data_IF_641845586335
#
_entry.id   IF_641845586335
#
_cell.length_a   1.000
_cell.length_b   1.000
_cell.length_c   1.000
_cell.angle_alpha   90.00
_cell.angle_beta   90.00
_cell.angle_gamma   90.00
#
_symmetry.space_group_name_H-M   'P 1'
#
loop_
_entity.id
_entity.type
_entity.pdbx_description
1 polymer ?
#
# COMPACT_ATOMS: atom_id res chain seq x y z
N UNK A 1 4.77 57.95 -35.40
CA UNK A 1 5.79 57.14 -35.03
C UNK A 1 6.07 56.73 -33.56
N UNK A 2 5.34 56.16 -32.99
CA UNK A 2 4.86 56.16 -31.36
C UNK A 2 5.26 54.16 -31.34
N UNK A 3 6.59 54.82 -30.43
CA UNK A 3 7.38 53.42 -29.88
C UNK A 3 6.93 52.84 -28.89
N UNK A 4 5.99 51.69 -29.11
CA UNK A 4 5.70 50.70 -28.33
C UNK A 4 6.70 49.36 -28.15
N UNK A 5 7.02 50.56 -26.67
CA UNK A 5 7.83 49.69 -26.03
C UNK A 5 7.43 48.11 -25.45
N UNK A 6 7.82 47.12 -26.21
CA UNK A 6 6.87 45.87 -25.49
C UNK A 6 7.60 45.69 -24.16
N UNK A 7 6.98 45.21 -22.79
CA UNK A 7 7.48 45.27 -21.89
C UNK A 7 7.42 44.14 -21.81
N UNK A 8 9.13 43.36 -21.35
CA UNK A 8 9.43 41.73 -21.36
C UNK A 8 8.55 41.43 -20.38
N UNK A 9 7.68 40.26 -20.17
CA UNK A 9 7.30 39.28 -19.75
C UNK A 9 8.38 38.48 -19.43
N UNK A 10 9.16 38.93 -18.62
CA UNK A 10 10.49 38.23 -17.80
C UNK A 10 9.66 36.93 -17.21
N UNK A 11 10.03 35.62 -17.55
CA UNK A 11 9.72 34.45 -17.98
C UNK A 11 10.14 34.22 -16.22
N UNK A 12 9.26 34.34 -15.19
CA UNK A 12 9.34 33.75 -14.08
C UNK A 12 8.91 32.87 -13.30
N UNK A 13 9.63 31.85 -14.20
CA UNK A 13 9.29 30.39 -14.39
C UNK A 13 10.63 29.32 -13.81
N UNK A 14 11.88 29.90 -13.50
CA UNK A 14 12.78 29.82 -13.17
C UNK A 14 13.25 29.83 -11.55
N UNK A 15 12.02 29.51 -10.68
CA UNK A 15 12.73 29.78 -8.96
C UNK A 15 11.92 28.71 -8.76
N UNK A 16 10.88 27.88 -9.33
CA UNK A 16 10.19 26.68 -8.94
C UNK A 16 11.10 25.78 -9.40
N UNK A 17 11.88 25.19 -8.36
CA UNK A 17 12.83 24.02 -8.73
C UNK A 17 11.96 22.60 -8.82
N UNK A 18 11.96 22.49 -10.03
CA UNK A 18 11.07 20.85 -10.58
C UNK A 18 11.37 19.54 -9.77
N UNK A 19 12.22 20.00 -8.86
CA UNK A 19 12.66 18.51 -8.72
C UNK A 19 11.51 17.04 -7.79
N UNK A 20 10.78 17.94 -7.60
CA UNK A 20 10.11 16.71 -6.57
C UNK A 20 8.97 16.43 -7.52
N UNK A 21 8.43 16.84 -8.36
CA UNK A 21 7.19 16.26 -9.26
C UNK A 21 6.75 15.71 -9.90
N UNK A 22 7.64 15.05 -10.68
CA UNK A 22 7.61 14.06 -11.55
C UNK A 22 8.07 12.41 -10.98
N UNK A 23 8.79 12.29 -10.40
CA UNK A 23 9.72 11.41 -9.20
C UNK A 23 8.15 10.38 -8.74
N UNK A 24 7.04 10.59 -8.25
CA UNK A 24 5.81 9.95 -8.29
C UNK A 24 5.25 9.89 -9.27
N UNK A 25 5.01 10.03 -10.57
CA UNK A 25 4.38 9.90 -11.99
C UNK A 25 4.12 8.49 -11.67
N UNK A 26 5.29 7.32 -11.72
CA UNK A 26 4.75 6.40 -12.03
C UNK A 26 5.21 6.03 -10.45
N UNK A 27 4.33 5.50 -9.44
CA UNK A 27 4.49 5.52 -8.04
C UNK A 27 4.88 4.36 -7.81
N UNK A 28 6.29 4.38 -7.12
CA UNK A 28 6.42 3.37 -6.35
C UNK A 28 5.71 2.63 -5.10
N UNK A 29 4.92 2.49 -4.47
CA UNK A 29 4.35 2.32 -3.39
C UNK A 29 3.60 0.95 -2.73
N UNK A 30 3.44 0.45 -1.80
CA UNK A 30 3.10 -1.03 -0.98
C UNK A 30 1.86 -1.07 -1.28
N UNK A 31 1.09 -2.11 -1.79
CA UNK A 31 -0.27 -2.22 -2.40
C UNK A 31 -0.55 -3.94 -2.08
N UNK A 32 -1.97 -4.14 -1.37
CA UNK A 32 -2.62 -5.41 -0.71
C UNK A 32 -3.18 -5.36 -2.20
N UNK A 33 -3.60 -7.16 -2.57
CA UNK A 33 -4.43 -7.06 -3.98
C UNK A 33 -6.23 -6.78 -3.65
N UNK A 34 -6.60 -6.42 -4.53
CA UNK A 34 -8.08 -6.13 -4.66
C UNK A 34 -8.73 -7.60 -4.09
N UNK A 35 -9.63 -8.16 -3.14
CA UNK A 35 -10.12 -9.61 -3.41
C UNK A 35 -11.66 -9.81 -2.59
N UNK A 36 -12.87 -9.90 -3.09
CA UNK A 36 -14.01 -10.22 -2.39
C UNK A 36 -13.66 -11.46 -1.13
N UNK A 37 -13.99 -11.23 0.11
CA UNK A 37 -14.12 -12.23 0.72
C UNK A 37 -14.87 -13.32 0.46
N UNK A 38 -14.48 -14.67 0.37
CA UNK A 38 -15.58 -15.95 0.68
C UNK A 38 -16.82 -15.51 2.00
N UNK A 39 -17.97 -15.79 1.84
CA UNK A 39 -18.76 -16.11 3.05
C UNK A 39 -18.43 -17.13 4.18
N UNK A 40 -17.75 -16.56 5.72
CA UNK A 40 -17.22 -17.79 6.28
C UNK A 40 -19.06 -18.18 7.48
N UNK A 41 -18.57 -19.39 7.90
CA UNK A 41 -19.73 -19.91 8.55
C UNK A 41 -19.33 -19.92 9.99
N UNK A 42 -20.44 -19.80 10.69
CA UNK A 42 -19.93 -19.75 12.59
C UNK A 42 -19.34 -21.02 12.91
N UNK A 43 -18.81 -21.19 13.56
CA UNK A 43 -18.07 -22.64 14.40
C UNK A 43 -17.35 -23.37 13.17
N UNK A 44 -17.55 -22.85 11.48
CA UNK A 44 -16.30 -24.01 10.56
C UNK A 44 -15.27 -22.68 10.86
N UNK A 45 -14.15 -23.62 10.50
CA UNK A 45 -12.67 -23.17 9.98
C UNK A 45 -13.11 -22.30 8.82
N UNK A 46 -12.30 -21.05 8.47
CA UNK A 46 -12.03 -20.26 7.30
C UNK A 46 -10.78 -19.73 7.31
N UNK A 47 -10.00 -19.67 6.23
CA UNK A 47 -8.94 -18.77 5.91
C UNK A 47 -9.13 -18.53 4.36
N UNK A 48 -8.62 -17.42 4.43
CA UNK A 48 -8.22 -16.28 3.02
C UNK A 48 -7.20 -15.78 3.42
N UNK A 49 -6.12 -15.81 2.14
CA UNK A 49 -5.03 -15.06 1.73
C UNK A 49 -5.11 -14.11 0.89
N UNK A 50 -3.99 -13.04 1.00
CA UNK A 50 -3.82 -11.84 0.22
C UNK A 50 -2.52 -11.52 -0.29
N UNK A 51 -2.06 -10.98 -1.03
CA UNK A 51 -0.93 -11.27 -1.79
C UNK A 51 -0.86 -9.89 -1.56
N UNK A 52 1.09 -9.19 -1.25
CA UNK A 52 1.05 -7.70 -1.41
C UNK A 52 2.37 -7.44 -1.97
N UNK A 53 2.96 -6.34 -2.64
CA UNK A 53 3.39 -5.84 -3.35
C UNK A 53 3.76 -5.08 -3.48
N UNK A 54 5.02 -4.24 -3.59
CA UNK A 54 5.61 -2.92 -4.07
C UNK A 54 5.30 -2.48 -5.28
N UNK A 55 4.25 -1.81 -5.89
CA UNK A 55 3.83 -1.59 -7.36
C UNK A 55 5.31 -0.67 -8.10
N UNK A 56 5.46 -1.36 -9.29
CA UNK A 56 6.81 -0.70 -10.31
C UNK A 56 8.31 -0.96 -9.51
N UNK A 57 8.21 -1.76 -8.19
CA UNK A 57 9.22 -2.25 -7.60
C UNK A 57 10.25 -3.73 -8.38
N UNK A 58 10.93 -3.70 -9.24
CA UNK A 58 11.20 -4.99 -9.58
C UNK A 58 11.89 -5.75 -8.57
N UNK A 59 12.61 -5.06 -7.54
CA UNK A 59 13.67 -5.51 -6.11
C UNK A 59 13.06 -5.39 -5.31
N UNK A 60 11.28 -5.89 -5.23
CA UNK A 60 10.38 -5.52 -4.55
C UNK A 60 10.85 -6.76 -2.91
N UNK A 61 11.52 -7.98 -3.52
CA UNK A 61 12.28 -9.22 -2.73
C UNK A 61 13.03 -8.38 -1.81
N UNK A 62 14.09 -6.72 -1.70
CA UNK A 62 14.87 -6.34 -1.19
C UNK A 62 13.90 -5.77 0.21
N UNK A 63 12.67 -5.76 0.00
CA UNK A 63 11.69 -5.08 1.71
C UNK A 63 11.54 -5.99 2.29
N UNK A 64 11.29 -5.80 3.94
CA UNK A 64 10.44 -6.09 4.95
C UNK A 64 9.06 -5.63 4.97
N UNK A 65 8.02 -6.99 5.19
CA UNK A 65 6.58 -6.20 5.08
C UNK A 65 6.16 -6.26 6.52
N UNK A 66 5.51 -5.75 6.85
CA UNK A 66 4.70 -5.31 8.31
C UNK A 66 3.01 -5.30 8.03
N UNK A 67 3.04 -6.15 8.94
CA UNK A 67 1.02 -5.93 8.35
C UNK A 67 0.56 -5.98 9.77
N UNK A 68 -0.58 -5.14 9.89
CA UNK A 68 -1.52 -4.99 11.32
C UNK A 68 -2.94 -5.27 10.39
N UNK A 69 -3.42 -6.09 10.90
CA UNK A 69 -5.03 -6.27 10.88
C UNK A 69 -5.91 -6.34 12.11
N UNK A 70 -7.54 -5.32 11.81
CA UNK A 70 -8.40 -5.22 13.28
C UNK A 70 -9.34 -5.13 12.74
N UNK A 71 -10.73 -5.46 13.38
CA UNK A 71 -11.88 -5.92 12.92
C UNK A 71 -11.93 -7.34 12.60
N UNK A 72 -11.01 -8.35 13.03
CA UNK A 72 -11.53 -9.39 12.83
C UNK A 72 -12.59 -9.98 13.97
N UNK A 73 -13.51 -10.66 13.27
CA UNK A 73 -14.49 -11.50 14.29
C UNK A 73 -13.73 -12.59 15.38
N UNK A 74 -14.71 -12.50 16.21
CA UNK A 74 -14.10 -12.91 17.41
C UNK A 74 -13.73 -14.55 17.11
N UNK A 75 -12.41 -15.38 17.44
CA UNK A 75 -12.37 -16.88 17.12
C UNK A 75 -11.68 -16.61 15.68
N UNK A 76 -11.03 -15.41 15.27
CA UNK A 76 -10.82 -15.69 13.98
C UNK A 76 -9.13 -14.27 14.56
N UNK A 77 -8.32 -14.65 13.76
CA UNK A 77 -6.43 -14.33 13.62
C UNK A 77 -6.02 -13.83 12.41
N UNK A 78 -4.78 -14.04 12.39
CA UNK A 78 -4.20 -13.40 10.68
C UNK A 78 -2.33 -14.00 11.09
N UNK A 79 -1.93 -14.82 10.31
CA UNK A 79 -0.82 -15.05 9.85
C UNK A 79 0.13 -14.45 9.29
N UNK A 80 1.62 -13.99 8.82
CA UNK A 80 2.07 -13.29 7.93
C UNK A 80 3.04 -14.61 7.59
N UNK A 81 3.36 -14.98 5.99
CA UNK A 81 4.64 -15.86 5.22
C UNK A 81 4.78 -14.63 4.08
N UNK A 82 5.39 -13.63 4.43
CA UNK A 82 6.55 -12.31 3.94
C UNK A 82 5.39 -12.00 3.37
N UNK A 83 5.40 -11.91 2.08
CA UNK A 83 4.06 -10.74 1.77
C UNK A 83 2.75 -11.64 1.74
N UNK A 84 2.51 -12.53 2.42
CA UNK A 84 1.50 -12.93 2.29
C UNK A 84 0.74 -12.99 3.20
N UNK A 85 -0.32 -12.06 3.81
CA UNK A 85 -1.26 -11.80 4.74
C UNK A 85 -2.21 -13.21 4.87
N UNK A 86 -2.42 -14.33 5.77
CA UNK A 86 -3.27 -14.94 6.00
C UNK A 86 -4.24 -14.49 6.99
N UNK A 87 -5.66 -14.72 6.79
CA UNK A 87 -6.46 -14.25 7.80
C UNK A 87 -7.54 -15.46 7.85
N UNK A 88 -7.33 -15.93 9.13
CA UNK A 88 -8.02 -17.81 9.36
C UNK A 88 -8.12 -17.79 11.02
N UNK A 89 -9.15 -19.04 11.05
CA UNK A 89 -9.70 -19.20 12.45
C UNK A 89 -11.29 -19.65 11.98
N UNK A 90 -12.13 -19.39 13.69
CA UNK A 90 -13.27 -19.95 13.48
C UNK A 90 -14.20 -18.90 14.10
N UNK A 91 -15.08 -18.41 13.39
CA UNK A 91 -15.45 -17.17 13.60
C UNK A 91 -16.68 -17.92 15.14
N UNK A 92 -17.19 -17.23 15.35
CA UNK A 92 -18.12 -17.21 17.09
C UNK A 92 -19.74 -16.22 16.72
N UNK A 93 -19.54 -15.61 15.80
CA UNK A 93 -20.82 -15.23 15.93
C UNK A 93 -20.90 -14.27 14.21
N UNK A 94 -22.20 -14.09 13.77
CA UNK A 94 -22.57 -14.14 12.20
C UNK A 94 -22.86 -12.67 12.43
N UNK A 95 -21.91 -11.98 11.13
CA UNK A 95 -22.51 -10.83 11.24
C UNK A 95 -21.47 -9.94 10.09
N UNK A 96 -21.42 -8.90 9.90
CA UNK A 96 -20.50 -8.29 8.97
C UNK A 96 -19.40 -7.45 9.33
N UNK A 97 -17.97 -7.91 9.00
CA UNK A 97 -17.08 -7.67 9.75
C UNK A 97 -15.95 -6.29 8.67
N UNK A 98 -16.07 -5.27 9.20
CA UNK A 98 -14.78 -4.44 8.56
C UNK A 98 -13.60 -5.02 9.02
N UNK A 99 -13.26 -5.51 8.16
CA UNK A 99 -11.78 -5.72 8.42
C UNK A 99 -10.49 -4.84 7.62
N UNK A 100 -9.74 -4.26 8.93
CA UNK A 100 -9.12 -3.54 7.78
C UNK A 100 -7.27 -3.75 8.00
N UNK A 101 -7.05 -3.81 6.88
CA UNK A 101 -5.33 -4.04 6.93
C UNK A 101 -4.43 -3.21 6.30
N UNK A 102 -3.64 -2.74 7.32
CA UNK A 102 -2.26 -2.01 7.12
C UNK A 102 -1.54 -2.73 7.22
N UNK A 103 -0.77 -2.34 5.88
CA UNK A 103 0.44 -2.40 5.67
C UNK A 103 1.44 -1.85 5.44
N UNK A 104 3.09 -2.10 6.02
CA UNK A 104 3.96 -1.09 6.06
C UNK A 104 4.88 -1.56 5.50
N UNK A 105 6.30 -1.12 5.03
CA UNK A 105 7.33 -1.57 4.24
C UNK A 105 8.71 -0.88 4.57
N UNK A 106 9.66 -1.69 4.77
CA UNK A 106 11.10 -0.58 5.71
C UNK A 106 12.18 -1.42 4.38
N UNK A 107 12.76 -0.93 4.20
CA UNK A 107 14.23 -0.89 3.47
C UNK A 107 14.57 -0.09 1.98
N UNK A 108 15.33 -0.45 0.97
CA UNK A 108 15.93 -1.54 0.72
C UNK A 108 16.94 -2.15 1.74
N UNK A 109 17.14 -3.27 2.03
CA UNK A 109 18.10 -3.84 2.76
C UNK A 109 19.52 -4.57 2.31
N UNK A 110 19.41 -4.58 0.84
CA UNK A 110 21.11 -4.92 0.71
C UNK A 110 22.00 -3.81 0.53
N UNK A 111 23.07 -4.28 0.26
CA UNK A 111 24.29 -3.52 0.06
C UNK A 111 24.27 -2.82 -1.56
N UNK A 112 24.71 -1.68 -1.74
CA UNK A 112 24.48 -1.10 -3.05
C UNK A 112 23.36 -0.07 -2.98
N UNK A 113 22.79 0.37 -1.80
CA UNK A 113 21.43 1.44 -1.97
C UNK A 113 22.12 2.85 -1.87
N UNK A 114 22.96 3.33 -2.43
CA UNK A 114 23.23 4.81 -2.23
C UNK A 114 22.72 6.04 -3.08
N UNK A 115 21.66 5.56 -3.95
CA UNK A 115 21.01 6.24 -4.74
C UNK A 115 19.65 6.78 -4.55
N UNK A 116 19.54 8.12 -4.70
CA UNK A 116 17.87 8.45 -3.93
C UNK A 116 16.69 8.56 -4.67
N UNK A 117 17.10 7.86 -6.29
CA UNK A 117 16.48 7.48 -7.16
C UNK A 117 15.77 5.89 -6.80
N UNK A 118 15.97 5.79 -5.50
CA UNK A 118 15.51 3.93 -5.37
C UNK A 118 14.45 4.57 -3.96
N UNK A 119 14.27 5.43 -3.94
CA UNK A 119 13.05 5.99 -2.83
C UNK A 119 11.69 5.76 -2.92
N UNK A 120 10.80 4.93 -2.41
CA UNK A 120 9.13 4.87 -2.45
C UNK A 120 8.73 6.13 -2.64
N UNK A 121 7.54 6.45 -3.33
CA UNK A 121 6.47 7.38 -2.79
C UNK A 121 5.79 7.25 -1.53
N UNK A 122 5.52 6.18 -1.26
CA UNK A 122 4.91 5.60 0.39
C UNK A 122 5.73 4.65 0.96
N UNK A 123 5.79 4.78 1.96
CA UNK A 123 5.98 3.28 3.16
C UNK A 123 4.93 2.58 3.47
N UNK A 124 3.52 3.02 3.34
CA UNK A 124 2.31 2.27 3.74
C UNK A 124 1.05 2.24 2.66
N UNK A 125 0.44 1.75 3.32
CA UNK A 125 -0.79 1.35 2.98
C UNK A 125 -1.61 1.15 3.36
N UNK A 126 -3.44 1.04 3.06
CA UNK A 126 -4.27 0.41 3.72
C UNK A 126 -5.63 0.03 2.93
N UNK A 127 -6.24 -1.15 3.10
CA UNK A 127 -7.61 -1.57 2.70
C UNK A 127 -8.39 -2.30 3.69
N UNK A 128 -9.64 -2.03 3.45
CA UNK A 128 -10.89 -2.17 3.67
C UNK A 128 -11.26 -3.62 3.44
N UNK A 129 -11.53 -4.49 3.97
CA UNK A 129 -12.33 -5.98 3.50
C UNK A 129 -13.53 -6.11 4.22
N UNK A 130 -14.71 -6.92 3.39
CA UNK A 130 -16.19 -7.22 4.23
C UNK A 130 -15.81 -8.47 4.55
N UNK A 131 -15.71 -8.76 6.03
CA UNK A 131 -15.79 -10.55 5.94
C UNK A 131 -17.29 -10.62 6.69
N UNK A 132 -18.22 -11.19 5.71
CA UNK A 132 -19.44 -11.96 6.04
C UNK A 132 -19.39 -13.46 6.72
N UNK A 133 -20.24 -13.38 7.88
CA UNK A 133 -20.26 -14.33 8.62
C UNK A 133 -21.82 -14.80 8.66
N UNK A 134 -22.09 -16.36 8.40
CA UNK A 134 -23.21 -16.54 8.60
C UNK A 134 -23.79 -17.76 9.50
#
# INVERSE_FOLDING_TARGET
MRSLRILPILCCFTLLGCEDFFDCLIAREPSIANKEFPIATVGNYYEVSLNSEIKNEPRDNDYDYFFEVSGLPEGMDYSVDYRRLYIEGTPTESGFYRVNVRLDVDGPFRNGFENEDERLCNYSTSKTYILEVE
#
